data_IF_585114794583
#
_entry.id   IF_585114794583
#
_cell.length_a   1.000
_cell.length_b   1.000
_cell.length_c   1.000
_cell.angle_alpha   90.00
_cell.angle_beta   90.00
_cell.angle_gamma   90.00
#
_symmetry.space_group_name_H-M   'P 1'
#
loop_
_entity.id
_entity.type
_entity.pdbx_description
1 polymer ?
#
# COMPACT_ATOMS: atom_id res chain seq x y z
N UNK A 1 -6.76 -0.27 -18.33
CA UNK A 1 -6.28 0.80 -17.54
C UNK A 1 -5.96 0.11 -15.94
N UNK A 2 -4.78 0.76 -15.84
CA UNK A 2 -4.23 -0.14 -14.22
C UNK A 2 -4.91 0.28 -12.99
N UNK A 3 -5.21 -1.40 -11.98
CA UNK A 3 -5.85 -0.97 -11.01
C UNK A 3 -5.13 0.29 -9.98
N UNK A 4 -5.97 1.03 -9.06
CA UNK A 4 -5.24 1.97 -8.63
C UNK A 4 -6.05 1.58 -6.78
N UNK A 5 -5.17 1.77 -5.82
CA UNK A 5 -5.48 1.45 -4.73
C UNK A 5 -5.03 2.88 -3.35
N UNK A 6 -6.36 2.86 -2.89
CA UNK A 6 -6.14 3.78 -1.69
C UNK A 6 -6.20 3.09 -0.48
N UNK A 7 -4.75 2.55 0.12
CA UNK A 7 -4.17 1.91 1.63
C UNK A 7 -3.99 3.11 2.73
N UNK A 8 -4.30 2.31 4.05
CA UNK A 8 -3.68 2.95 4.91
C UNK A 8 -2.52 2.51 5.58
N UNK A 9 -1.57 3.17 5.75
CA UNK A 9 -0.45 2.81 6.02
C UNK A 9 0.33 3.35 7.14
N UNK A 10 1.15 2.71 8.06
CA UNK A 10 1.28 2.90 9.49
C UNK A 10 2.83 3.12 8.74
N UNK A 11 3.69 3.99 9.18
CA UNK A 11 5.01 3.93 9.67
C UNK A 11 5.88 3.42 10.66
N UNK A 12 6.45 2.56 10.30
CA UNK A 12 7.19 1.43 11.47
C UNK A 12 8.24 2.61 12.51
N UNK A 13 8.67 3.40 11.17
CA UNK A 13 9.42 4.80 12.17
C UNK A 13 8.91 5.48 13.23
N UNK A 14 8.00 5.99 12.94
CA UNK A 14 7.45 7.06 13.89
C UNK A 14 6.13 6.84 14.40
N UNK A 15 5.44 5.76 13.99
CA UNK A 15 3.95 5.38 14.11
C UNK A 15 2.65 6.62 13.18
N UNK A 16 3.49 7.57 12.65
CA UNK A 16 2.02 8.13 11.78
C UNK A 16 1.23 7.20 10.47
N UNK A 17 0.27 7.50 11.23
CA UNK A 17 -0.72 6.51 10.15
C UNK A 17 -1.45 7.82 9.02
N UNK A 18 -1.52 7.42 7.57
CA UNK A 18 -1.95 7.50 6.70
C UNK A 18 -2.60 7.08 5.72
N UNK A 19 -3.85 7.13 5.72
CA UNK A 19 -5.26 6.78 5.11
C UNK A 19 -5.30 7.20 3.54
N UNK A 20 -4.58 7.46 3.00
CA UNK A 20 -4.76 8.19 1.71
C UNK A 20 -3.59 7.99 0.94
N UNK A 21 -2.92 6.92 1.22
CA UNK A 21 -1.63 6.27 0.75
C UNK A 21 -2.15 5.72 -0.71
N UNK A 22 -1.65 6.74 -1.86
CA UNK A 22 -1.92 5.86 -3.29
C UNK A 22 -1.08 4.57 -3.67
N UNK A 23 -1.09 3.18 -3.80
CA UNK A 23 -0.88 2.35 -4.42
C UNK A 23 -1.30 1.97 -5.57
N UNK A 24 -0.11 2.05 -6.53
CA UNK A 24 -0.36 1.16 -7.29
C UNK A 24 0.99 0.39 -8.26
N UNK A 25 0.93 -1.00 -7.93
CA UNK A 25 2.27 -1.53 -8.14
C UNK A 25 2.08 -2.01 -9.72
N UNK A 26 0.96 -1.92 -10.52
CA UNK A 26 1.18 -1.84 -12.53
C UNK A 26 1.77 -0.62 -12.37
N UNK A 27 1.82 0.67 -11.64
CA UNK A 27 2.50 1.58 -12.49
C UNK A 27 3.83 1.98 -11.88
N UNK A 28 4.33 1.12 -11.05
CA UNK A 28 5.60 1.28 -10.19
C UNK A 28 5.71 1.96 -9.11
N UNK A 29 4.45 2.13 -8.64
CA UNK A 29 4.07 3.22 -7.13
C UNK A 29 3.99 2.13 -5.93
N UNK A 30 5.28 1.38 -5.87
CA UNK A 30 5.38 0.34 -4.67
C UNK A 30 5.81 0.78 -3.06
N UNK A 31 6.19 2.07 -3.05
CA UNK A 31 6.94 2.46 -2.21
C UNK A 31 6.15 4.41 -1.61
N UNK A 32 6.06 4.16 -0.34
CA UNK A 32 5.76 5.29 0.13
C UNK A 32 6.84 5.37 1.16
N UNK A 33 7.06 7.05 1.23
CA UNK A 33 7.76 7.45 1.48
C UNK A 33 7.01 8.83 3.02
N UNK A 34 7.27 8.34 4.50
CA UNK A 34 7.02 8.78 5.21
C UNK A 34 7.15 10.17 5.25
N UNK A 35 6.08 11.11 5.47
CA UNK A 35 6.40 12.88 5.27
C UNK A 35 6.69 12.95 6.93
N UNK A 36 6.63 12.35 7.86
CA UNK A 36 7.31 12.90 9.45
C UNK A 36 8.61 12.66 9.30
N UNK A 37 9.17 11.18 8.86
CA UNK A 37 10.35 11.18 9.41
C UNK A 37 11.07 10.54 8.00
N UNK A 38 10.67 10.52 7.12
CA UNK A 38 11.42 10.69 5.73
C UNK A 38 11.96 8.74 5.21
N UNK A 39 11.34 8.09 6.63
CA UNK A 39 11.34 6.61 6.19
C UNK A 39 10.78 6.07 5.09
N UNK A 40 10.96 5.08 4.14
CA UNK A 40 10.63 4.62 2.68
C UNK A 40 9.93 3.28 3.40
N UNK A 41 8.66 3.12 3.39
CA UNK A 41 8.54 1.74 3.67
C UNK A 41 7.61 0.98 2.06
N UNK A 42 7.71 -0.11 1.98
CA UNK A 42 7.54 -0.73 0.82
C UNK A 42 6.19 -1.38 0.98
N UNK A 43 5.53 -0.70 0.24
CA UNK A 43 3.74 -1.19 0.19
C UNK A 43 3.46 -2.26 0.14
N UNK A 44 4.07 -2.94 -1.45
CA UNK A 44 3.99 -4.75 -1.00
C UNK A 44 4.60 -5.70 -0.09
N UNK A 45 5.78 -5.29 0.60
CA UNK A 45 5.16 -5.67 1.91
C UNK A 45 4.27 -5.39 2.90
N UNK A 46 4.01 -4.13 3.18
CA UNK A 46 3.01 -3.89 4.10
C UNK A 46 2.09 -4.68 3.54
N UNK A 47 1.31 -4.99 2.65
CA UNK A 47 0.62 -5.05 2.35
C UNK A 47 0.15 -6.89 2.41
N UNK A 48 1.35 -7.13 1.36
CA UNK A 48 1.34 -8.45 1.17
C UNK A 48 0.49 -8.38 -0.23
N UNK A 49 0.24 -7.23 -0.85
CA UNK A 49 -0.16 -7.72 -2.55
C UNK A 49 0.46 -7.26 -3.66
N UNK A 50 0.65 -8.52 -4.19
CA UNK A 50 1.49 -8.37 -5.25
C UNK A 50 1.20 -7.81 -6.12
N UNK A 51 2.07 -7.24 -7.47
CA UNK A 51 1.43 -6.97 -8.86
C UNK A 51 0.61 -7.75 -9.03
N UNK A 52 0.64 -9.65 -9.11
CA UNK A 52 -0.08 -10.42 -9.53
C UNK A 52 -0.96 -10.71 -9.18
N UNK A 53 -1.39 -10.08 -7.61
CA UNK A 53 -2.79 -10.14 -6.88
C UNK A 53 -3.71 -8.98 -7.32
N UNK A 54 -2.86 -7.42 -7.33
CA UNK A 54 -3.34 -6.56 -7.71
C UNK A 54 -3.75 -6.49 -9.14
N UNK A 55 -3.50 -7.35 -10.27
CA UNK A 55 -3.49 -7.08 -11.52
C UNK A 55 -4.79 -8.26 -11.85
N UNK A 56 -4.97 -9.26 -10.78
CA UNK A 56 -6.28 -10.18 -10.99
C UNK A 56 -7.70 -10.20 -9.92
N UNK A 57 -7.26 -9.02 -8.54
CA UNK A 57 -8.07 -8.68 -8.01
C UNK A 57 -9.17 -7.72 -8.14
N UNK A 58 -10.36 -8.11 -8.12
CA UNK A 58 -11.56 -7.13 -8.89
C UNK A 58 -12.04 -5.92 -7.93
N UNK A 59 -11.56 -6.49 -6.49
CA UNK A 59 -11.61 -5.20 -4.78
C UNK A 59 -10.74 -6.33 -3.89
N UNK A 60 -10.16 -5.48 -3.23
CA UNK A 60 -9.10 -5.78 -2.59
C UNK A 60 -9.93 -5.76 -0.61
N UNK A 61 -11.10 -5.10 -0.68
CA UNK A 61 -12.01 -4.82 0.35
C UNK A 61 -12.05 -6.20 1.56
N UNK A 62 -11.51 -7.31 1.43
CA UNK A 62 -11.60 -8.68 2.06
C UNK A 62 -10.10 -8.63 2.36
N UNK A 63 -8.59 -7.95 2.11
CA UNK A 63 -7.58 -8.54 2.85
C UNK A 63 -7.48 -7.66 4.01
N UNK A 64 -8.15 -6.70 4.39
CA UNK A 64 -7.87 -6.00 5.79
C UNK A 64 -8.46 -6.90 6.79
N UNK A 65 -9.69 -7.18 6.90
CA UNK A 65 -10.33 -7.90 7.72
C UNK A 65 -10.52 -9.33 8.42
N UNK A 66 -9.24 -10.08 8.09
CA UNK A 66 -8.43 -11.29 8.83
C UNK A 66 -7.44 -11.25 9.47
N UNK A 67 -7.09 -10.12 10.19
CA UNK A 67 -5.99 -10.34 10.63
C UNK A 67 -6.11 -9.63 12.07
#
# INVERSE_FOLDING_TARGET
MGDRYIITVTCKGCGYTDDDVYYAPTCGFTDWKCPECDVVVDLEELTGISYDDASNLTEISEIIENM
#
